data_IF_922671508235
#
_entry.id   IF_922671508235
#
_cell.length_a   1.000
_cell.length_b   1.000
_cell.length_c   1.000
_cell.angle_alpha   90.00
_cell.angle_beta   90.00
_cell.angle_gamma   90.00
#
_symmetry.space_group_name_H-M   'P 1'
#
loop_
_entity.id
_entity.type
_entity.pdbx_description
1 polymer ?
#
# COMPACT_ATOMS: atom_id res chain seq x y z
N UNK A 1 -24.30 21.84 -55.44
CA UNK A 1 -24.34 21.23 -54.19
C UNK A 1 -23.54 21.10 -53.38
N UNK A 2 -23.98 21.74 -51.82
CA UNK A 2 -22.86 21.30 -50.93
C UNK A 2 -23.36 20.11 -50.70
N UNK A 3 -21.71 19.50 -50.23
CA UNK A 3 -21.59 18.06 -49.68
C UNK A 3 -21.56 18.53 -47.91
N UNK A 4 -22.80 17.18 -47.92
CA UNK A 4 -22.91 17.62 -46.12
C UNK A 4 -21.96 16.36 -46.27
N UNK A 5 -21.31 17.09 -44.49
CA UNK A 5 -20.11 16.60 -44.15
C UNK A 5 -21.15 15.49 -42.97
N UNK A 6 -20.53 14.26 -43.54
CA UNK A 6 -21.13 13.22 -42.06
C UNK A 6 -20.95 13.49 -40.77
N UNK A 7 -21.86 12.49 -40.55
CA UNK A 7 -21.88 12.28 -38.93
C UNK A 7 -20.68 11.78 -38.46
N UNK A 8 -20.14 12.94 -37.52
CA UNK A 8 -19.17 12.34 -36.13
C UNK A 8 -19.60 11.04 -35.50
N UNK A 9 -19.20 9.91 -35.54
CA UNK A 9 -19.45 8.77 -34.47
C UNK A 9 -18.44 9.69 -33.33
N UNK A 10 -19.62 10.25 -32.02
CA UNK A 10 -19.57 10.11 -30.48
C UNK A 10 -18.33 9.28 -30.42
N UNK A 11 -17.05 9.19 -30.24
CA UNK A 11 -16.23 8.66 -29.54
C UNK A 11 -17.56 8.60 -27.82
N UNK A 12 -18.04 7.39 -27.15
CA UNK A 12 -18.09 7.23 -25.90
C UNK A 12 -16.93 7.75 -25.37
N UNK A 13 -17.09 8.59 -24.24
CA UNK A 13 -16.66 8.93 -23.31
C UNK A 13 -15.88 7.09 -22.49
N UNK A 14 -14.61 7.44 -22.18
CA UNK A 14 -14.24 5.84 -21.59
C UNK A 14 -14.50 5.94 -19.84
N UNK A 15 -15.36 4.90 -19.73
CA UNK A 15 -15.64 4.27 -18.52
C UNK A 15 -14.59 4.66 -17.45
N UNK A 16 -14.74 4.17 -16.12
CA UNK A 16 -13.61 4.41 -15.39
C UNK A 16 -12.72 3.25 -14.95
N UNK A 17 -13.04 2.34 -15.91
CA UNK A 17 -12.05 0.92 -15.51
C UNK A 17 -11.18 1.32 -16.89
N UNK A 18 -11.50 1.95 -18.27
CA UNK A 18 -10.94 2.47 -19.03
C UNK A 18 -9.81 2.90 -19.10
N UNK A 19 -10.00 4.04 -17.84
CA UNK A 19 -8.99 5.05 -17.01
C UNK A 19 -7.40 4.28 -16.65
N UNK A 20 -8.05 3.29 -15.55
CA UNK A 20 -7.12 2.50 -15.09
C UNK A 20 -6.25 1.62 -15.78
N UNK A 21 -7.03 0.87 -17.10
CA UNK A 21 -6.48 -0.22 -17.56
C UNK A 21 -5.41 0.51 -18.74
N UNK A 22 -5.70 1.77 -19.15
CA UNK A 22 -4.87 2.41 -19.53
C UNK A 22 -3.47 2.75 -19.24
N UNK A 23 -3.52 3.56 -17.63
CA UNK A 23 -2.75 3.37 -16.83
C UNK A 23 -1.63 2.63 -16.66
N UNK A 24 -2.44 1.30 -16.43
CA UNK A 24 -1.59 0.59 -16.15
C UNK A 24 -0.94 -0.17 -17.29
N UNK A 25 -1.80 -0.28 -18.98
CA UNK A 25 -0.97 -0.60 -20.31
C UNK A 25 -0.13 0.68 -20.06
N UNK A 26 0.28 1.53 -19.69
CA UNK A 26 1.08 2.51 -19.96
C UNK A 26 2.37 2.21 -19.10
N UNK A 27 1.83 1.76 -18.27
CA UNK A 27 3.01 1.28 -16.91
C UNK A 27 3.88 0.02 -17.84
N UNK A 28 2.71 -0.85 -18.20
CA UNK A 28 3.21 -2.32 -18.69
C UNK A 28 4.23 -2.04 -20.04
N UNK A 29 4.23 -0.54 -20.61
CA UNK A 29 5.14 -0.60 -21.93
C UNK A 29 6.62 -0.85 -21.62
N UNK A 30 6.76 -0.40 -20.37
CA UNK A 30 8.24 0.02 -19.48
C UNK A 30 8.59 -1.53 -19.26
N UNK A 31 8.35 -2.72 -19.78
CA UNK A 31 8.40 -4.17 -19.00
C UNK A 31 10.23 -4.56 -19.11
N UNK A 32 10.56 -4.03 -20.21
CA UNK A 32 12.06 -4.79 -19.79
C UNK A 32 12.85 -3.60 -19.17
N UNK A 33 12.94 -2.56 -18.44
CA UNK A 33 13.28 -1.92 -17.29
C UNK A 33 13.26 -2.58 -16.04
N UNK A 34 14.50 -3.54 -15.80
CA UNK A 34 14.44 -4.15 -14.73
C UNK A 34 15.94 -3.75 -14.37
N UNK A 35 15.98 -3.79 -12.72
CA UNK A 35 14.90 -3.12 -11.49
C UNK A 35 13.89 -2.14 -11.75
N UNK A 36 12.70 -1.99 -10.86
CA UNK A 36 12.47 -0.37 -10.85
C UNK A 36 12.39 -0.89 -9.27
N UNK A 37 12.62 0.44 -8.84
CA UNK A 37 12.20 1.07 -7.17
C UNK A 37 10.74 1.34 -7.25
N UNK A 38 10.09 1.32 -6.27
CA UNK A 38 8.85 2.16 -5.86
C UNK A 38 9.22 2.91 -4.24
N UNK A 39 8.80 4.06 -4.61
CA UNK A 39 9.46 4.95 -3.62
C UNK A 39 8.14 5.18 -3.03
N UNK A 40 7.24 4.62 -1.59
CA UNK A 40 6.23 4.85 -0.49
C UNK A 40 6.48 5.83 0.33
N UNK A 41 5.76 6.39 -0.50
CA UNK A 41 5.44 8.10 0.48
C UNK A 41 4.18 8.21 1.26
N UNK A 42 4.24 9.33 2.36
CA UNK A 42 2.97 9.38 2.72
C UNK A 42 2.76 11.02 1.30
N UNK A 43 1.11 10.63 1.71
CA UNK A 43 0.69 11.63 0.56
C UNK A 43 -0.64 12.30 1.47
N UNK A 44 -1.95 11.92 1.80
CA UNK A 44 -2.60 12.24 2.45
C UNK A 44 -2.76 11.71 4.03
N UNK A 45 -1.93 10.98 4.22
CA UNK A 45 -1.92 10.79 6.09
C UNK A 45 -0.58 10.46 5.70
N UNK A 46 0.04 10.40 7.16
CA UNK A 46 1.49 9.77 7.84
C UNK A 46 1.61 11.40 9.34
N UNK A 47 2.44 11.31 9.22
CA UNK A 47 3.49 12.32 10.51
C UNK A 47 2.70 13.71 10.09
N UNK A 48 3.01 13.96 8.85
CA UNK A 48 2.52 16.01 8.98
C UNK A 48 0.92 16.03 9.26
N UNK A 49 0.08 14.91 8.80
CA UNK A 49 -1.56 15.16 9.20
C UNK A 49 -1.27 15.13 10.32
N UNK A 50 -0.94 14.26 10.95
CA UNK A 50 -0.75 13.74 12.80
C UNK A 50 -0.19 15.36 13.50
N UNK A 51 0.55 16.40 12.58
CA UNK A 51 1.42 17.64 13.38
C UNK A 51 0.04 18.52 12.70
N UNK A 52 -0.57 19.10 11.59
CA UNK A 52 -1.10 19.59 11.22
C UNK A 52 -2.40 19.59 11.69
N UNK A 53 -2.93 18.55 12.21
CA UNK A 53 -4.49 18.16 12.87
C UNK A 53 -4.18 18.21 14.30
N UNK A 54 -2.77 18.46 14.98
CA UNK A 54 -2.38 18.83 16.01
C UNK A 54 -2.70 20.49 16.41
N UNK A 55 -1.80 21.18 15.62
CA UNK A 55 -1.60 22.79 15.39
C UNK A 55 -2.78 23.66 15.18
N UNK A 56 -3.89 22.79 14.50
CA UNK A 56 -5.19 23.35 14.30
C UNK A 56 -6.21 22.97 15.61
N UNK A 57 -5.78 21.89 17.05
CA UNK A 57 -6.48 21.66 17.62
C UNK A 57 -7.71 20.66 16.96
N UNK A 58 -7.54 20.13 16.46
CA UNK A 58 -8.90 19.41 15.86
C UNK A 58 -8.10 17.76 15.76
N UNK A 59 -8.95 16.83 15.99
CA UNK A 59 -8.94 15.45 16.13
C UNK A 59 -8.97 14.17 14.73
N UNK A 60 -9.78 14.85 13.82
CA UNK A 60 -9.63 14.16 12.36
C UNK A 60 -9.95 14.82 11.25
N UNK A 61 -9.90 14.73 9.64
CA UNK A 61 -9.85 15.54 8.53
C UNK A 61 -10.82 15.79 8.51
N UNK A 62 -11.92 15.72 9.03
CA UNK A 62 -13.24 16.49 8.72
C UNK A 62 -13.45 17.72 9.54
N UNK A 63 -13.08 17.59 10.57
CA UNK A 63 -12.96 18.72 11.66
C UNK A 63 -12.09 19.70 11.00
N UNK A 64 -11.15 19.37 10.31
CA UNK A 64 -9.86 19.80 9.34
C UNK A 64 -10.51 21.08 8.41
N UNK A 65 -11.00 19.83 7.80
CA UNK A 65 -11.74 20.83 6.57
C UNK A 65 -12.84 21.38 6.35
N UNK A 66 -13.59 21.09 7.71
CA UNK A 66 -14.57 21.74 8.44
C UNK A 66 -14.11 23.47 8.40
N UNK A 67 -12.90 23.71 8.44
CA UNK A 67 -12.14 24.72 9.12
C UNK A 67 -11.74 25.43 7.69
N UNK A 68 -10.86 24.93 6.83
CA UNK A 68 -10.66 25.61 5.30
C UNK A 68 -10.20 23.87 4.72
N UNK A 69 -11.26 23.69 3.43
CA UNK A 69 -10.48 22.94 2.82
C UNK A 69 -9.25 22.62 2.18
N UNK A 70 -9.17 23.71 1.84
CA UNK A 70 -7.72 24.16 1.19
C UNK A 70 -6.65 23.68 2.30
N UNK A 71 -6.37 23.41 3.77
CA UNK A 71 -5.49 23.08 4.41
C UNK A 71 -5.22 22.00 4.35
N UNK A 72 -5.74 20.97 3.72
CA UNK A 72 -5.80 19.40 3.33
C UNK A 72 -4.34 19.40 2.27
N UNK A 73 -5.24 20.76 1.13
CA UNK A 73 -4.21 20.31 -0.02
C UNK A 73 -2.66 21.22 0.39
N UNK A 74 -2.77 22.19 1.01
CA UNK A 74 -1.74 23.18 1.22
C UNK A 74 -0.51 22.79 2.08
N UNK A 75 -1.45 22.46 3.46
CA UNK A 75 -0.63 21.30 4.34
C UNK A 75 -0.08 20.28 4.32
N UNK A 76 -0.96 19.39 4.28
CA UNK A 76 -0.57 17.98 4.03
C UNK A 76 -0.10 17.78 2.83
N UNK A 77 -0.61 17.13 1.57
CA UNK A 77 -0.21 16.57 0.36
C UNK A 77 0.64 17.44 -0.16
N UNK A 78 0.51 19.10 -0.51
CA UNK A 78 1.25 19.49 -1.40
C UNK A 78 3.13 19.46 -0.91
N UNK A 79 3.06 19.94 0.05
CA UNK A 79 4.25 19.63 1.13
C UNK A 79 4.54 17.89 0.84
N UNK A 80 3.94 16.85 1.26
CA UNK A 80 4.19 15.74 1.14
C UNK A 80 5.05 15.47 -0.02
N UNK A 81 3.90 15.82 -1.09
CA UNK A 81 4.46 15.41 -2.46
C UNK A 81 5.88 15.87 -2.96
N UNK A 82 5.64 17.35 -3.05
CA UNK A 82 6.88 17.84 -3.19
C UNK A 82 8.56 16.81 -2.82
N UNK A 83 8.14 17.06 -1.36
CA UNK A 83 9.62 16.05 -0.58
C UNK A 83 9.22 14.75 -1.51
N UNK A 84 8.59 13.90 -1.69
CA UNK A 84 8.37 12.62 -2.27
C UNK A 84 9.05 12.61 -3.78
N UNK A 85 8.60 13.73 -4.03
CA UNK A 85 9.27 13.84 -5.62
C UNK A 85 10.71 13.96 -5.75
N UNK A 86 10.92 15.31 -4.67
CA UNK A 86 12.67 15.67 -4.61
C UNK A 86 13.53 14.18 -3.77
N UNK A 87 12.74 13.78 -3.37
CA UNK A 87 13.60 12.26 -2.82
C UNK A 87 13.20 11.25 -4.40
N UNK A 88 12.51 10.59 -4.58
CA UNK A 88 12.21 9.92 -5.81
C UNK A 88 13.85 10.24 -6.87
N UNK A 89 13.55 11.49 -6.93
CA UNK A 89 14.53 12.28 -8.39
C UNK A 89 16.24 11.67 -7.78
N UNK A 90 16.37 12.00 -6.06
CA UNK A 90 17.20 11.82 -5.69
C UNK A 90 17.53 10.48 -6.06
N UNK A 91 16.57 9.83 -5.25
CA UNK A 91 17.69 7.91 -5.17
C UNK A 91 17.49 7.51 -6.68
N UNK A 92 16.90 8.19 -7.54
CA UNK A 92 17.08 7.81 -9.53
C UNK A 92 18.36 7.83 -9.76
N UNK A 93 19.12 9.27 -9.51
CA UNK A 93 20.06 9.91 -10.01
C UNK A 93 21.28 8.73 -8.86
N UNK A 94 21.43 8.65 -7.84
CA UNK A 94 22.24 7.89 -6.41
C UNK A 94 22.16 6.13 -6.71
N UNK A 95 20.89 5.91 -6.87
CA UNK A 95 20.90 4.44 -7.10
C UNK A 95 21.05 4.20 -8.91
N UNK A 96 20.86 4.97 -9.59
CA UNK A 96 20.92 4.80 -11.14
C UNK A 96 19.44 3.79 -11.51
N UNK A 97 18.43 3.43 -11.20
CA UNK A 97 18.08 2.58 -11.33
C UNK A 97 16.50 3.60 -11.40
N UNK A 98 15.29 3.64 -12.24
CA UNK A 98 14.12 4.09 -12.31
C UNK A 98 13.41 4.32 -10.91
N UNK A 99 12.82 5.15 -10.58
CA UNK A 99 11.84 5.17 -9.40
C UNK A 99 10.78 5.82 -9.69
N UNK A 100 9.41 4.82 -9.28
CA UNK A 100 8.16 5.16 -9.44
C UNK A 100 8.00 5.75 -8.43
N UNK A 101 7.19 7.50 -8.06
CA UNK A 101 7.18 8.26 -7.54
C UNK A 101 5.73 8.74 -7.36
N UNK A 102 4.54 7.85 -6.67
CA UNK A 102 3.44 8.13 -6.32
C UNK A 102 2.35 9.24 -6.71
N UNK A 103 3.17 9.99 -5.94
CA UNK A 103 2.42 11.59 -5.75
C UNK A 103 2.13 12.38 -7.22
N UNK A 104 3.61 12.07 -8.23
CA UNK A 104 3.86 12.45 -9.21
C UNK A 104 2.04 12.51 -10.38
N UNK A 105 1.68 11.48 -10.02
CA UNK A 105 0.26 10.80 -10.47
C UNK A 105 -0.71 11.92 -9.64
N UNK A 106 -1.33 13.07 -10.51
CA UNK A 106 -1.89 13.92 -9.93
C UNK A 106 -3.42 13.59 -9.88
N UNK A 107 -3.33 12.45 -8.68
CA UNK A 107 -4.91 12.33 -9.07
C UNK A 107 -6.02 13.03 -8.83
N UNK A 108 -5.49 14.43 -7.93
CA UNK A 108 -6.40 15.38 -7.42
C UNK A 108 -6.89 15.90 -8.76
N UNK A 109 -6.14 16.43 -9.86
CA UNK A 109 -6.53 16.89 -11.22
C UNK A 109 -7.44 15.50 -11.53
N UNK A 110 -7.68 14.60 -11.48
CA UNK A 110 -8.56 13.11 -12.14
C UNK A 110 -9.55 13.23 -11.39
N UNK A 111 -9.74 14.04 -9.91
CA UNK A 111 -10.84 13.99 -9.01
C UNK A 111 -11.68 14.56 -9.28
N UNK A 112 -11.19 15.95 -9.98
CA UNK A 112 -12.00 17.36 -10.23
C UNK A 112 -12.57 17.16 -11.84
N UNK A 113 -11.89 16.62 -12.01
CA UNK A 113 -12.85 16.36 -13.80
C UNK A 113 -13.21 15.07 -14.19
N UNK A 114 -13.26 13.84 -13.25
CA UNK A 114 -13.97 12.35 -13.18
C UNK A 114 -14.09 12.25 -11.77
N UNK A 115 -15.19 12.32 -11.35
CA UNK A 115 -16.35 12.47 -10.54
C UNK A 115 -16.21 11.25 -9.62
N UNK A 116 -15.77 10.14 -10.34
CA UNK A 116 -15.77 9.04 -9.80
C UNK A 116 -14.76 8.34 -9.79
N UNK A 117 -13.49 8.68 -9.56
CA UNK A 117 -12.07 8.60 -9.02
C UNK A 117 -11.93 8.74 -7.67
N UNK A 118 -11.79 7.15 -7.00
CA UNK A 118 -12.28 6.92 -5.58
C UNK A 118 -10.51 6.79 -4.97
N UNK A 119 -10.10 6.55 -3.81
CA UNK A 119 -9.22 6.44 -3.08
C UNK A 119 -8.56 4.96 -3.64
N UNK A 120 -9.59 3.93 -3.56
CA UNK A 120 -9.67 2.36 -4.09
C UNK A 120 -8.91 2.07 -5.57
N UNK A 121 -9.39 2.88 -6.58
CA UNK A 121 -8.76 3.55 -7.52
C UNK A 121 -7.64 3.11 -8.05
N UNK A 122 -7.02 4.58 -7.14
CA UNK A 122 -5.64 5.30 -6.88
C UNK A 122 -4.90 3.96 -6.37
N UNK A 123 -5.15 3.30 -4.97
CA UNK A 123 -4.46 2.31 -4.80
C UNK A 123 -4.54 0.90 -5.36
N UNK A 124 -5.74 0.68 -6.28
CA UNK A 124 -5.51 -0.71 -7.36
C UNK A 124 -3.62 -0.73 -8.35
N UNK A 125 -4.05 0.88 -9.09
CA UNK A 125 -3.17 1.22 -9.74
C UNK A 125 -1.76 0.58 -9.41
N UNK A 126 -1.67 1.34 -8.05
CA UNK A 126 -0.31 1.02 -7.46
C UNK A 126 -0.11 -0.13 -7.02
N UNK A 127 -0.70 -1.11 -6.23
CA UNK A 127 -0.50 -2.62 -6.35
C UNK A 127 -0.42 -3.35 -7.32
N UNK A 128 -0.77 -2.84 -7.82
CA UNK A 128 -0.59 -3.62 -9.97
C UNK A 128 0.45 -3.44 -10.19
N UNK A 129 0.97 -1.92 -10.29
CA UNK A 129 1.86 -1.92 -10.49
C UNK A 129 3.12 -1.85 -9.95
N UNK A 130 3.27 -2.12 -7.92
CA UNK A 130 4.24 -2.98 -7.80
C UNK A 130 4.13 -4.44 -7.47
N UNK A 131 3.22 -5.33 -8.05
CA UNK A 131 2.98 -6.44 -8.13
C UNK A 131 3.70 -6.91 -9.53
N UNK A 132 3.86 -6.09 -10.59
CA UNK A 132 4.41 -6.58 -11.87
C UNK A 132 5.20 -5.69 -12.13
N UNK A 133 5.58 -5.02 -11.81
CA UNK A 133 7.28 -4.18 -12.42
C UNK A 133 8.19 -3.76 -11.11
N UNK A 134 7.84 -3.87 -9.78
CA UNK A 134 8.56 -3.22 -8.80
C UNK A 134 9.70 -4.68 -8.10
N UNK A 135 10.66 -4.69 -8.21
CA UNK A 135 11.80 -5.58 -7.54
C UNK A 135 12.54 -4.59 -6.04
N UNK A 136 12.42 -3.85 -6.12
CA UNK A 136 12.44 -2.76 -5.25
C UNK A 136 11.44 -1.89 -4.30
N UNK A 137 11.46 -2.61 -3.28
CA UNK A 137 10.33 -1.46 -2.62
C UNK A 137 11.26 -0.50 -1.40
N UNK A 138 10.97 0.89 -1.17
CA UNK A 138 11.71 2.29 -0.71
C UNK A 138 10.61 2.64 0.32
N UNK A 139 10.93 2.85 1.14
CA UNK A 139 10.17 2.79 2.32
C UNK A 139 10.72 4.33 2.99
N UNK A 140 10.20 5.38 2.65
CA UNK A 140 10.15 6.90 3.55
C UNK A 140 9.92 6.84 4.50
N UNK A 141 11.18 7.91 5.09
CA UNK A 141 10.95 8.00 7.07
C UNK A 141 9.38 8.27 6.80
N UNK A 142 8.80 7.75 7.90
CA UNK A 142 7.78 8.28 8.60
C UNK A 142 6.52 7.25 7.70
N UNK A 143 7.01 6.59 6.47
CA UNK A 143 5.84 5.52 5.95
C UNK A 143 5.24 4.88 6.98
N UNK A 144 5.45 4.52 7.79
CA UNK A 144 4.67 4.15 9.03
C UNK A 144 3.45 4.98 10.06
N UNK A 145 3.40 5.83 10.06
CA UNK A 145 2.39 6.87 10.06
C UNK A 145 1.47 7.06 8.80
N UNK A 146 1.63 6.16 7.73
CA UNK A 146 0.41 6.85 6.73
C UNK A 146 0.03 5.39 6.29
N UNK A 147 -1.40 5.39 6.10
CA UNK A 147 -2.28 4.35 6.03
C UNK A 147 -1.74 3.71 4.65
N UNK A 148 -1.52 4.73 3.44
CA UNK A 148 -1.05 4.69 2.25
C UNK A 148 0.55 3.36 2.40
N UNK A 149 1.19 4.18 3.28
CA UNK A 149 2.66 3.94 3.57
C UNK A 149 2.46 1.90 3.79
N UNK A 150 1.35 1.91 4.82
CA UNK A 150 1.56 0.76 5.82
C UNK A 150 1.00 -0.07 4.69
N UNK A 151 0.14 0.27 4.40
CA UNK A 151 -0.77 -0.79 3.47
C UNK A 151 -0.17 -1.32 1.96
N UNK A 152 1.15 -0.53 1.52
CA UNK A 152 2.09 -0.96 0.64
C UNK A 152 2.86 -1.52 1.19
N UNK A 153 3.41 -1.06 2.67
CA UNK A 153 4.57 -2.45 3.06
C UNK A 153 4.22 -3.72 3.31
N UNK A 154 2.58 -3.92 3.93
CA UNK A 154 1.69 -5.23 3.71
C UNK A 154 2.17 -5.99 2.48
N UNK A 155 1.81 -5.25 1.40
CA UNK A 155 1.60 -5.50 0.54
C UNK A 155 3.07 -6.04 -0.37
N UNK A 156 4.03 -4.92 -0.09
CA UNK A 156 5.17 -5.43 -0.69
C UNK A 156 6.24 -6.89 0.59
N UNK A 157 5.39 -7.03 1.68
CA UNK A 157 5.74 -8.17 2.62
C UNK A 157 5.17 -9.82 1.99
N UNK A 158 3.40 -9.27 1.48
CA UNK A 158 2.79 -10.48 0.90
C UNK A 158 3.77 -10.92 -0.31
N UNK A 159 3.95 -9.80 -1.36
CA UNK A 159 4.74 -10.30 -1.97
C UNK A 159 6.64 -10.62 -2.30
N UNK A 160 6.76 -10.53 -1.25
CA UNK A 160 8.57 -10.86 -0.45
C UNK A 160 7.97 -12.26 -0.24
N UNK A 161 7.13 -12.97 0.54
CA UNK A 161 6.53 -13.87 0.87
C UNK A 161 5.85 -14.96 -0.04
N UNK A 162 5.59 -14.58 -0.87
CA UNK A 162 4.96 -15.20 -2.27
C UNK A 162 3.71 -15.43 -1.63
N UNK A 163 2.77 -14.64 -0.73
CA UNK A 163 1.43 -15.07 -0.33
C UNK A 163 0.77 -14.75 -1.69
N UNK A 164 0.08 -15.26 -2.54
CA UNK A 164 -0.98 -14.82 -3.47
C UNK A 164 -1.91 -14.56 -2.69
N UNK A 165 -2.83 -13.71 -3.02
CA UNK A 165 -4.39 -13.10 -2.85
C UNK A 165 -5.20 -14.21 -3.59
N UNK A 166 -5.44 -15.42 -3.17
CA UNK A 166 -6.67 -16.16 -4.31
C UNK A 166 -7.50 -15.70 -4.82
N UNK A 167 -7.30 -15.06 -6.18
CA UNK A 167 -7.70 -14.60 -7.37
C UNK A 167 -8.37 -16.05 -8.07
N UNK A 168 -8.48 -16.84 -8.38
CA UNK A 168 -9.00 -18.21 -9.07
C UNK A 168 -10.36 -18.74 -8.13
N UNK A 169 -10.46 -18.44 -7.63
CA UNK A 169 -11.56 -19.16 -6.54
C UNK A 169 -11.16 -20.60 -6.74
N UNK A 170 -10.57 -21.35 -7.12
CA UNK A 170 -10.17 -22.73 -6.95
C UNK A 170 -9.74 -22.97 -5.71
N UNK A 171 -10.49 -24.31 -5.12
CA UNK A 171 -10.55 -24.26 -3.99
C UNK A 171 -9.29 -25.38 -3.27
N UNK A 172 -8.36 -25.67 -3.99
CA UNK A 172 -7.75 -26.43 -3.93
C UNK A 172 -6.10 -26.38 -3.44
N UNK A 173 -6.26 -24.86 -2.95
CA UNK A 173 -4.64 -24.15 -2.73
C UNK A 173 -4.24 -24.44 -1.49
N UNK A 174 -3.38 -25.43 -1.29
CA UNK A 174 -3.03 -25.22 0.34
C UNK A 174 -1.84 -23.99 1.18
N UNK A 175 -2.13 -23.09 0.31
CA UNK A 175 -1.53 -21.72 0.88
C UNK A 175 -2.79 -20.51 1.79
N UNK A 176 -2.72 -20.08 2.55
CA UNK A 176 -3.51 -19.43 3.10
C UNK A 176 -3.85 -18.15 2.22
N UNK A 177 -4.73 -17.83 2.29
CA UNK A 177 -5.58 -16.60 1.51
C UNK A 177 -5.13 -15.58 2.35
N UNK A 178 -4.33 -14.68 1.57
CA UNK A 178 -4.36 -13.34 2.35
C UNK A 178 -4.82 -12.41 1.22
N UNK A 179 -5.64 -11.69 1.90
CA UNK A 179 -7.02 -10.87 0.98
C UNK A 179 -6.26 -9.65 1.15
N UNK A 180 -5.82 -8.40 0.59
CA UNK A 180 -5.45 -6.60 0.88
C UNK A 180 -7.19 -6.46 1.28
N UNK A 181 -7.57 -5.93 2.27
CA UNK A 181 -8.31 -5.85 2.78
C UNK A 181 -9.64 -4.82 2.01
N UNK A 182 -8.87 -3.91 1.00
CA UNK A 182 -9.72 -2.88 0.03
C UNK A 182 -9.86 -3.22 -1.11
N UNK A 183 -9.32 -4.66 -1.54
CA UNK A 183 -9.48 -4.63 -2.86
C UNK A 183 -10.25 -5.73 -2.99
N UNK A 184 -11.58 -5.69 -2.62
CA UNK A 184 -12.48 -6.64 -3.34
C UNK A 184 -12.90 -5.78 -4.98
N UNK A 185 -12.60 -6.12 -5.85
CA UNK A 185 -13.03 -6.24 -7.16
C UNK A 185 -13.22 -7.91 -7.80
N UNK A 186 -14.86 -8.26 -7.18
CA UNK A 186 -14.83 -9.58 -8.18
C UNK A 186 -14.44 -10.19 -9.40
N UNK A 187 -13.83 -9.37 -10.26
CA UNK A 187 -13.88 -9.20 -11.55
C UNK A 187 -12.18 -9.51 -11.97
N UNK A 188 -11.13 -10.12 -11.47
CA UNK A 188 -9.92 -9.86 -11.28
C UNK A 188 -9.65 -11.86 -11.38
N UNK A 189 -10.36 -13.06 -11.12
CA UNK A 189 -10.38 -14.00 -10.61
C UNK A 189 -9.09 -14.42 -11.40
N UNK A 190 -9.49 -14.40 -13.09
CA UNK A 190 -9.02 -15.36 -14.11
C UNK A 190 -7.36 -15.65 -14.50
N UNK A 191 -6.57 -14.48 -13.57
CA UNK A 191 -5.40 -13.85 -14.46
C UNK A 191 -4.04 -15.14 -13.52
N UNK A 192 -3.67 -15.64 -14.39
CA UNK A 192 -2.14 -16.57 -14.03
C UNK A 192 -1.27 -15.63 -13.47
N UNK A 193 -0.20 -15.97 -11.93
CA UNK A 193 0.48 -15.01 -11.67
C UNK A 193 1.66 -16.05 -11.77
N UNK A 194 2.72 -14.96 -12.78
CA UNK A 194 4.30 -15.75 -12.45
C UNK A 194 5.07 -14.90 -11.63
N UNK A 195 5.25 -15.06 -10.87
CA UNK A 195 6.02 -14.78 -9.58
C UNK A 195 7.78 -14.46 -10.24
N UNK A 196 8.25 -12.83 -10.14
CA UNK A 196 9.55 -12.22 -10.35
C UNK A 196 10.30 -13.59 -9.49
N UNK A 197 11.92 -14.06 -10.35
CA UNK A 197 12.34 -14.90 -9.67
C UNK A 197 13.19 -14.66 -8.60
N UNK A 198 12.78 -13.33 -8.24
CA UNK A 198 13.80 -12.63 -7.16
C UNK A 198 12.87 -12.03 -6.18
N UNK A 199 12.80 -12.32 -4.91
CA UNK A 199 11.92 -12.10 -3.86
C UNK A 199 11.44 -9.91 -3.55
N UNK A 200 10.64 -9.41 -3.69
CA UNK A 200 10.74 -8.22 -2.97
C UNK A 200 11.74 -7.70 -2.32
N UNK A 201 12.74 -6.51 -2.56
CA UNK A 201 13.89 -6.17 -1.72
C UNK A 201 13.04 -4.76 -0.96
N UNK A 202 12.84 -4.97 0.22
CA UNK A 202 12.16 -3.72 0.91
C UNK A 202 13.55 -3.16 1.83
N UNK A 203 13.50 -1.52 1.49
CA UNK A 203 14.46 -0.72 1.98
C UNK A 203 14.11 0.28 2.75
N UNK A 204 14.49 1.21 3.55
CA UNK A 204 14.21 2.22 3.71
C UNK A 204 14.75 3.33 2.63
N UNK A 205 14.85 4.90 3.07
CA UNK A 205 15.39 5.86 1.97
C UNK A 205 16.41 5.98 1.75
N UNK A 206 17.54 5.04 2.58
CA UNK A 206 18.77 4.78 2.59
C UNK A 206 19.72 3.73 1.98
N UNK A 207 18.40 3.05 2.09
CA UNK A 207 19.22 1.28 1.26
C UNK A 207 19.14 0.24 2.30
N UNK A 208 19.24 0.90 3.91
CA UNK A 208 18.92 -0.41 4.64
C UNK A 208 17.86 -1.84 4.29
N UNK A 209 18.22 -2.52 4.73
CA UNK A 209 16.90 -3.27 4.65
C UNK A 209 16.04 -3.38 5.80
N UNK A 210 14.77 -3.06 5.40
CA UNK A 210 13.77 -3.18 6.29
C UNK A 210 13.55 -5.09 6.39
N UNK A 211 13.16 -5.44 8.05
CA UNK A 211 13.04 -6.43 8.03
C UNK A 211 11.46 -6.36 8.61
N UNK A 212 10.42 -7.82 8.26
CA UNK A 212 9.35 -7.93 8.90
C UNK A 212 8.93 -7.06 10.25
N UNK A 213 9.89 -7.92 11.42
CA UNK A 213 10.02 -7.22 12.26
C UNK A 213 10.24 -6.03 12.73
N UNK A 214 10.68 -5.42 11.94
CA UNK A 214 11.25 -3.72 11.78
C UNK A 214 10.27 -3.29 11.78
N UNK A 215 9.26 -4.12 10.27
CA UNK A 215 8.20 -2.99 10.02
C UNK A 215 6.74 -2.91 11.07
N UNK A 216 7.28 -4.39 11.71
CA UNK A 216 5.87 -4.47 13.15
C UNK A 216 6.45 -3.19 14.01
N UNK A 217 7.91 -3.53 14.47
CA UNK A 217 7.89 -2.60 15.81
C UNK A 217 7.71 -1.08 14.68
N UNK A 218 8.05 -0.75 14.09
CA UNK A 218 7.78 1.22 13.72
C UNK A 218 6.43 1.32 13.50
N UNK A 219 5.18 0.16 13.20
CA UNK A 219 4.29 0.39 13.24
C UNK A 219 3.61 0.33 13.95
N UNK A 220 4.03 -0.67 15.31
CA UNK A 220 3.99 -0.21 17.00
C UNK A 220 3.83 0.50 17.31
N UNK A 221 5.11 1.05 16.91
CA UNK A 221 5.37 2.37 17.87
C UNK A 221 4.27 3.67 17.39
N UNK A 222 4.23 3.59 15.71
CA UNK A 222 3.16 5.00 15.32
C UNK A 222 1.96 4.65 15.88
N UNK A 223 1.31 3.93 15.55
CA UNK A 223 0.06 3.56 16.78
C UNK A 223 0.49 3.13 18.37
N UNK A 224 0.80 3.31 18.93
CA UNK A 224 1.20 4.05 20.61
C UNK A 224 1.67 5.30 20.20
N UNK A 225 2.40 5.94 19.77
CA UNK A 225 2.64 7.65 19.49
C UNK A 225 1.20 7.98 19.25
N UNK A 226 0.55 7.48 18.65
CA UNK A 226 -1.02 8.37 18.16
C UNK A 226 -2.19 8.49 18.72
N UNK A 227 -2.05 6.96 19.65
CA UNK A 227 -2.57 6.96 20.91
C UNK A 227 -2.60 7.58 21.71
N UNK A 228 -1.51 7.64 22.30
CA UNK A 228 -0.74 8.47 23.42
C UNK A 228 -1.23 9.80 23.01
N UNK A 229 -1.10 10.19 21.72
CA UNK A 229 -1.80 12.04 21.15
C UNK A 229 -3.02 12.10 21.24
N UNK A 230 -3.90 11.51 21.32
CA UNK A 230 -5.25 11.35 21.77
C UNK A 230 -5.89 10.94 19.85
N UNK A 231 -5.40 10.51 19.17
CA UNK A 231 -5.45 10.04 17.91
C UNK A 231 -5.91 8.23 18.17
N UNK A 232 -6.88 8.21 17.16
CA UNK A 232 -7.68 6.86 17.05
C UNK A 232 -6.43 6.40 15.82
N UNK A 233 -5.87 5.40 15.47
CA UNK A 233 -4.94 5.09 14.08
C UNK A 233 -6.01 3.72 14.00
N UNK A 234 -7.00 3.60 13.84
CA UNK A 234 -7.62 2.46 12.89
C UNK A 234 -7.04 1.60 12.15
N UNK A 235 -6.70 2.10 11.10
CA UNK A 235 -6.32 2.36 10.01
C UNK A 235 -4.82 1.21 10.33
N UNK A 236 -4.16 1.70 10.46
CA UNK A 236 -3.15 1.41 11.31
C UNK A 236 -2.82 -0.27 12.26
N UNK A 237 -3.66 0.02 12.80
CA UNK A 237 -4.17 -1.61 13.35
C UNK A 237 -4.71 -2.27 12.91
N UNK A 238 -4.91 -2.35 11.92
CA UNK A 238 -6.01 -3.21 11.27
C UNK A 238 -4.77 -3.59 10.07
N UNK A 239 -4.21 -2.67 9.87
CA UNK A 239 -3.00 -3.31 8.93
C UNK A 239 -2.01 -4.07 9.51
N UNK A 240 -1.49 -3.74 10.57
CA UNK A 240 -1.02 -4.62 11.63
C UNK A 240 -1.55 -6.02 12.13
N UNK A 241 -2.59 -5.70 12.31
CA UNK A 241 -3.20 -7.50 12.18
C UNK A 241 -2.88 -8.45 11.22
N UNK A 242 -3.26 -7.77 10.01
CA UNK A 242 -2.99 -8.74 8.59
C UNK A 242 -1.72 -8.97 8.52
N UNK A 243 -0.96 -8.10 9.20
CA UNK A 243 0.54 -8.45 8.71
C UNK A 243 1.25 -9.53 9.72
N UNK A 244 0.67 -9.80 10.89
CA UNK A 244 0.73 -10.76 11.93
C UNK A 244 -0.02 -11.83 11.55
N UNK A 245 -1.45 -11.91 10.98
CA UNK A 245 -2.04 -12.57 10.36
C UNK A 245 -0.92 -13.78 9.30
N UNK A 246 -0.27 -13.02 8.24
CA UNK A 246 0.57 -13.11 7.54
C UNK A 246 2.14 -13.97 8.11
N UNK A 247 2.58 -13.30 8.82
CA UNK A 247 3.88 -13.87 9.47
C UNK A 247 3.11 -15.60 10.43
N UNK A 248 2.27 -15.19 11.58
CA UNK A 248 1.61 -16.49 11.82
C UNK A 248 1.67 -17.64 11.04
N UNK A 249 0.66 -17.22 9.86
CA UNK A 249 0.60 -18.17 9.11
C UNK A 249 1.73 -19.22 8.45
N UNK A 250 2.72 -17.95 7.94
CA UNK A 250 4.21 -18.26 7.23
C UNK A 250 5.02 -19.19 8.20
N UNK A 251 4.90 -18.92 9.49
CA UNK A 251 5.82 -19.68 10.86
C UNK A 251 4.87 -21.18 10.49
N UNK A 252 3.98 -20.94 10.61
CA UNK A 252 2.99 -22.57 11.09
C UNK A 252 3.32 -23.19 9.71
N UNK A 253 3.44 -22.79 8.53
CA UNK A 253 3.91 -23.37 7.21
C UNK A 253 4.96 -23.53 7.55
N UNK A 254 5.91 -22.95 8.09
CA UNK A 254 7.11 -23.14 7.64
C UNK A 254 7.76 -24.81 8.96
N UNK A 255 6.92 -24.76 10.00
CA UNK A 255 7.32 -25.47 10.72
C UNK A 255 6.84 -27.06 10.62
N UNK A 256 5.46 -26.60 9.66
CA UNK A 256 4.79 -27.85 8.95
C UNK A 256 5.63 -27.99 7.96
N UNK A 257 6.30 -27.56 6.93
CA UNK A 257 7.76 -28.15 5.59
C UNK A 257 6.88 -27.92 4.54
N UNK A 258 5.64 -26.93 4.33
CA UNK A 258 4.42 -27.10 3.90
C UNK A 258 5.41 -26.03 2.15
N UNK A 259 6.00 -25.40 2.56
CA UNK A 259 7.07 -24.86 1.66
C UNK A 259 8.00 -25.84 0.67
N UNK A 260 8.43 -26.34 1.50
CA UNK A 260 9.20 -27.51 0.80
C UNK A 260 8.16 -28.51 0.22
N UNK A 261 7.48 -28.83 0.52
CA UNK A 261 6.11 -29.86 -0.14
C UNK A 261 6.15 -29.24 -1.93
N UNK A 262 5.74 -27.96 -1.22
CA UNK A 262 4.87 -27.15 -3.08
C UNK A 262 6.38 -26.98 -3.83
N UNK A 263 7.02 -26.89 -3.66
CA UNK A 263 8.67 -26.57 -4.37
C UNK A 263 9.21 -25.12 -4.22
N UNK A 264 8.40 -24.52 -3.35
CA UNK A 264 8.69 -23.00 -3.06
C UNK A 264 10.12 -23.07 -2.18
N UNK A 265 10.99 -22.00 -2.44
CA UNK A 265 12.45 -21.55 -1.72
C UNK A 265 11.58 -20.88 -0.12
N UNK A 266 11.67 -21.71 0.94
CA UNK A 266 11.31 -21.16 2.25
C UNK A 266 12.07 -19.55 1.91
N UNK A 267 11.60 -18.57 3.48
CA UNK A 267 11.88 -17.69 3.30
C UNK A 267 12.98 -18.14 4.83
N UNK A 268 14.49 -18.04 4.84
CA UNK A 268 15.70 -18.19 4.99
C UNK A 268 15.47 -18.37 6.22
N UNK A 269 14.53 -18.30 7.22
CA UNK A 269 14.25 -17.88 8.91
C UNK A 269 12.93 -17.90 9.49
N UNK A 270 12.88 -18.76 10.42
CA UNK A 270 11.37 -18.34 11.42
C UNK A 270 11.41 -17.24 11.31
N UNK A 271 10.12 -15.96 11.80
CA UNK A 271 10.56 -15.09 12.42
C UNK A 271 10.47 -15.03 14.01
N UNK A 272 10.87 -14.42 14.72
CA UNK A 272 10.76 -14.18 16.27
C UNK A 272 9.71 -13.58 16.79
N UNK A 273 8.88 -15.10 17.08
CA UNK A 273 7.37 -14.77 17.32
C UNK A 273 7.45 -14.21 18.45
N UNK A 274 8.35 -14.35 19.79
CA UNK A 274 8.56 -13.51 21.29
C UNK A 274 8.34 -11.96 20.91
N UNK A 275 9.15 -11.65 19.96
CA UNK A 275 9.29 -10.08 20.06
C UNK A 275 8.07 -9.87 19.07
N UNK A 276 7.24 -10.49 17.82
CA UNK A 276 6.54 -10.03 17.30
C UNK A 276 5.01 -9.53 18.39
N UNK A 277 4.97 -10.83 18.80
CA UNK A 277 3.80 -10.75 19.77
C UNK A 277 3.93 -9.78 20.68
N UNK A 278 4.91 -9.34 21.30
CA UNK A 278 5.20 -8.57 22.46
C UNK A 278 4.46 -6.89 21.59
N UNK A 279 5.13 -7.19 20.68
CA UNK A 279 4.56 -5.16 19.30
C UNK A 279 3.25 -5.65 19.30
N UNK A 280 2.43 -6.91 19.06
CA UNK A 280 1.55 -6.88 18.88
C UNK A 280 0.58 -6.75 20.49
N UNK A 281 0.96 -7.28 20.93
CA UNK A 281 0.03 -6.87 22.51
C UNK A 281 0.25 -5.74 23.32
N UNK A 282 1.25 -5.13 23.02
CA UNK A 282 1.10 -3.70 22.81
C UNK A 282 0.61 -2.69 22.51
N UNK A 283 0.30 -2.80 20.96
CA UNK A 283 -0.31 -2.60 20.24
C UNK A 283 -2.06 -2.26 20.48
N UNK A 284 -2.24 -3.79 21.12
CA UNK A 284 -3.98 -3.84 21.81
C UNK A 284 -3.98 -3.01 22.76
N UNK A 285 -3.26 -3.14 23.90
CA UNK A 285 -3.03 -2.85 24.88
C UNK A 285 -3.21 -1.49 25.20
N UNK A 286 -2.68 -0.63 24.00
CA UNK A 286 -3.12 0.58 23.84
C UNK A 286 -4.18 1.16 23.27
N UNK A 287 -4.84 0.30 22.83
CA UNK A 287 -5.86 0.45 21.97
C UNK A 287 -7.23 0.61 22.44
N UNK A 288 -7.17 -0.32 23.93
CA UNK A 288 -8.19 -0.71 24.39
C UNK A 288 -9.15 -1.26 23.37
N UNK A 289 -9.29 -1.75 22.47
CA UNK A 289 -10.19 -2.52 21.57
C UNK A 289 -9.98 -4.21 21.73
N UNK A 290 -10.80 -4.72 21.69
CA UNK A 290 -10.67 -6.45 21.81
C UNK A 290 -10.85 -6.34 20.06
N UNK A 291 -10.09 -7.70 19.65
CA UNK A 291 -10.08 -8.81 18.85
C UNK A 291 -11.19 -8.53 17.58
N UNK A 292 -12.67 -8.47 18.18
CA UNK A 292 -13.75 -8.36 17.73
C UNK A 292 -13.86 -6.97 17.05
N UNK A 293 -13.74 -5.80 17.78
CA UNK A 293 -13.70 -4.75 17.66
C UNK A 293 -13.04 -4.35 16.12
N UNK A 294 -11.62 -4.57 16.36
CA UNK A 294 -10.57 -4.56 15.68
C UNK A 294 -11.20 -5.23 13.81
N UNK A 295 -12.00 -6.70 14.18
CA UNK A 295 -12.20 -7.52 12.98
C UNK A 295 -13.77 -6.42 12.48
N UNK A 296 -14.41 -6.27 13.35
CA UNK A 296 -15.49 -4.96 13.05
C UNK A 296 -15.14 -4.30 12.31
N UNK A 297 -14.40 -3.55 12.10
CA UNK A 297 -13.27 -2.32 11.18
C UNK A 297 -12.98 -2.36 10.35
N UNK A 298 -12.55 -3.88 10.28
CA UNK A 298 -12.40 -4.35 8.98
C UNK A 298 -13.70 -4.93 7.89
N UNK A 299 -14.81 -5.29 8.64
CA UNK A 299 -15.88 -5.44 7.61
C UNK A 299 -16.67 -4.52 7.56
N UNK A 300 -16.39 -3.23 7.75
CA UNK A 300 -17.20 -1.85 7.58
C UNK A 300 -17.14 -1.10 6.27
#
# INVERSE_FOLDING_TARGET
MPMSLRHSHGLQEPGRRDYVNIVLAAFNSFRSITPVGYLSTPITSGQLLYQVLQSYGVKDLNELVAIDEDILIREIITPNALSGIALGDKLARDWKIPIIVPPVFESERWRKYNRDWEEKDYMHIWYQVIREMVGHMIMRNGWHYSNGGVSEFVHAVQLRLRLLPDLSGSSNNTFPKYLPFDLYLDSFAELEIEFPELPMIITDQYGDIITIEAGVELITTAIINLYNRKFKPQKLLVALMHLMGMIYSVNSHLEDGKYEVAGISAPNNCFNMDNINNYWLKAISISGENDREIYQICHS
#
